data_IF_580054968468
#
_entry.id   IF_580054968468
#
_cell.length_a   1.000
_cell.length_b   1.000
_cell.length_c   1.000
_cell.angle_alpha   90.00
_cell.angle_beta   90.00
_cell.angle_gamma   90.00
#
_symmetry.space_group_name_H-M   'P 1'
#
loop_
_entity.id
_entity.type
_entity.pdbx_description
1 polymer ?
#
# COMPACT_ATOMS: atom_id res chain seq x y z
N UNK A 1 -14.97 20.23 -0.63
CA UNK A 1 -13.97 20.71 -1.33
C UNK A 1 -14.47 20.37 -2.62
N UNK A 2 -14.90 21.25 -3.24
CA UNK A 2 -14.76 21.63 -4.82
C UNK A 2 -13.52 21.24 -5.32
N UNK A 3 -13.97 19.90 -5.75
CA UNK A 3 -12.65 19.24 -6.64
C UNK A 3 -12.43 20.53 -8.23
N UNK A 4 -11.05 20.96 -7.91
CA UNK A 4 -11.33 21.07 -9.15
C UNK A 4 -10.85 20.45 -10.44
N UNK A 5 -11.08 20.04 -11.26
CA UNK A 5 -10.99 19.24 -12.98
C UNK A 5 -9.26 19.07 -13.06
N UNK A 6 -8.60 20.47 -12.75
CA UNK A 6 -7.05 20.23 -12.73
C UNK A 6 -6.37 19.52 -11.43
N UNK A 7 -6.96 19.16 -10.20
CA UNK A 7 -6.33 18.85 -9.61
C UNK A 7 -6.93 17.49 -9.62
N UNK A 8 -7.80 16.93 -9.74
CA UNK A 8 -7.93 15.45 -10.40
C UNK A 8 -7.26 15.17 -11.50
N UNK A 9 -6.50 15.29 -12.45
CA UNK A 9 -6.32 15.34 -13.63
C UNK A 9 -4.83 15.03 -12.90
N UNK A 10 -4.08 16.20 -12.40
CA UNK A 10 -2.74 16.04 -11.80
C UNK A 10 -2.82 15.02 -10.80
N UNK A 11 -3.63 14.52 -10.08
CA UNK A 11 -3.51 13.38 -9.26
C UNK A 11 -3.49 12.47 -9.61
N UNK A 12 -3.76 12.06 -11.07
CA UNK A 12 -4.20 10.98 -12.00
C UNK A 12 -2.83 10.83 -12.58
N UNK A 13 -2.62 11.66 -13.40
CA UNK A 13 -1.22 11.55 -13.95
C UNK A 13 -0.04 11.25 -12.76
N UNK A 14 -0.11 11.55 -12.02
CA UNK A 14 0.96 11.55 -10.79
C UNK A 14 1.09 9.65 -10.52
N UNK A 15 -0.46 9.23 -10.03
CA UNK A 15 -0.45 8.00 -9.95
C UNK A 15 0.04 6.86 -11.24
N UNK A 16 -0.44 7.62 -12.42
CA UNK A 16 -0.11 6.53 -13.19
C UNK A 16 1.12 6.74 -13.79
N UNK A 17 2.13 7.82 -13.53
CA UNK A 17 3.79 7.66 -14.04
C UNK A 17 4.84 7.25 -13.28
N UNK A 18 3.96 7.60 -11.70
CA UNK A 18 5.03 7.15 -10.26
C UNK A 18 4.56 6.04 -9.56
N UNK A 19 3.72 5.61 -9.83
CA UNK A 19 3.15 4.52 -9.09
C UNK A 19 2.70 3.16 -9.66
N UNK A 20 3.05 1.96 -9.36
CA UNK A 20 2.76 0.62 -9.80
C UNK A 20 2.49 0.23 -8.77
N UNK A 21 1.05 -1.06 -8.84
CA UNK A 21 0.76 -1.37 -8.24
C UNK A 21 0.87 -2.84 -8.21
N UNK A 22 1.08 -3.42 -7.04
CA UNK A 22 1.46 -4.74 -6.54
C UNK A 22 0.08 -5.80 -6.34
N UNK A 23 -0.61 -6.26 -7.05
CA UNK A 23 -1.84 -7.15 -7.23
C UNK A 23 -1.19 -8.16 -6.05
N UNK A 24 -1.89 -8.41 -5.09
CA UNK A 24 -1.18 -9.77 -3.98
C UNK A 24 -2.69 -10.65 -4.03
N UNK A 25 -2.53 -11.65 -4.03
CA UNK A 25 -3.69 -12.87 -3.95
C UNK A 25 -3.49 -13.42 -2.74
N UNK A 26 -4.06 -13.74 -1.38
CA UNK A 26 -3.58 -14.28 -0.78
C UNK A 26 -5.13 -15.17 0.16
N UNK A 27 -4.64 -16.27 0.98
CA UNK A 27 -5.88 -16.50 1.43
C UNK A 27 -6.61 -15.98 2.79
N UNK A 28 -7.75 -16.34 2.65
CA UNK A 28 -8.54 -15.32 3.43
C UNK A 28 -8.10 -15.82 5.25
N UNK A 29 -7.47 -16.90 5.67
CA UNK A 29 -6.79 -17.08 6.75
C UNK A 29 -5.25 -15.96 6.89
N UNK A 30 -4.71 -16.09 6.18
CA UNK A 30 -3.53 -15.22 5.66
C UNK A 30 -4.14 -14.00 5.94
N UNK A 31 -5.45 -13.24 5.47
CA UNK A 31 -5.25 -12.01 5.13
C UNK A 31 -6.21 -11.95 6.57
N UNK A 32 -6.45 -12.50 7.13
CA UNK A 32 -7.03 -12.26 8.54
C UNK A 32 -5.91 -12.12 9.62
N UNK A 33 -4.58 -12.92 9.46
CA UNK A 33 -3.64 -12.88 10.19
C UNK A 33 -2.72 -11.88 9.65
N UNK A 34 -2.41 -11.14 8.87
CA UNK A 34 -1.99 -10.08 8.49
C UNK A 34 -2.93 -8.59 9.04
N UNK A 35 -3.98 -8.63 9.32
CA UNK A 35 -4.58 -8.14 9.41
C UNK A 35 -5.05 -7.76 10.93
N UNK A 36 -4.79 -8.75 11.46
CA UNK A 36 -4.87 -8.84 12.98
C UNK A 36 -3.42 -7.96 13.71
N UNK A 37 -2.15 -8.69 12.82
CA UNK A 37 -1.18 -7.94 13.11
C UNK A 37 -0.77 -6.51 12.80
N UNK A 38 -1.25 -6.33 11.96
CA UNK A 38 -1.77 -4.91 11.41
C UNK A 38 -2.31 -4.03 12.51
N UNK A 39 -3.59 -4.37 12.60
CA UNK A 39 -4.63 -3.88 13.96
C UNK A 39 -3.97 -3.64 15.07
N UNK A 40 -3.04 -4.61 15.64
CA UNK A 40 -2.42 -4.74 16.97
C UNK A 40 -1.29 -3.71 16.98
N UNK A 41 -0.82 -3.41 15.98
CA UNK A 41 0.56 -2.27 15.60
C UNK A 41 -0.25 -0.85 15.06
N UNK A 42 -1.33 -1.00 15.04
CA UNK A 42 -2.21 0.35 14.69
C UNK A 42 -1.23 0.59 13.03
N UNK A 43 -1.41 -0.48 12.29
CA UNK A 43 -0.56 -0.08 10.81
C UNK A 43 -1.92 -0.37 9.88
N UNK A 44 -2.16 0.07 8.87
CA UNK A 44 -2.94 -0.75 7.30
C UNK A 44 -2.25 -1.99 7.48
N UNK A 45 -3.25 -2.67 6.72
CA UNK A 45 -2.26 -3.95 5.83
C UNK A 45 -1.39 -3.61 4.60
N UNK A 46 -1.49 -2.84 3.95
CA UNK A 46 -1.27 -2.14 2.70
C UNK A 46 0.09 -1.51 3.39
N UNK A 47 0.16 -1.00 4.56
CA UNK A 47 0.78 -0.02 5.32
C UNK A 47 2.21 -1.43 5.40
N UNK A 48 1.96 -2.47 6.78
CA UNK A 48 2.87 -3.34 7.13
C UNK A 48 3.39 -4.26 6.03
N UNK A 49 2.52 -4.46 4.73
CA UNK A 49 2.97 -5.17 3.35
C UNK A 49 4.08 -4.40 3.43
N UNK A 50 3.94 -2.97 2.76
CA UNK A 50 5.21 -2.20 1.98
C UNK A 50 6.14 -2.56 3.11
N UNK A 51 6.19 -1.99 4.39
CA UNK A 51 7.32 -1.59 5.36
C UNK A 51 8.55 -2.96 5.43
N UNK A 52 7.40 -4.30 5.86
CA UNK A 52 8.23 -5.41 5.17
C UNK A 52 8.68 -6.11 3.98
N UNK A 53 8.34 -5.51 3.68
CA UNK A 53 9.11 -5.51 1.94
C UNK A 53 10.22 -4.27 1.56
N UNK A 54 10.10 -3.76 1.97
CA UNK A 54 10.98 -3.05 2.18
C UNK A 54 12.19 -2.18 3.32
N UNK A 55 12.25 -3.15 4.45
CA UNK A 55 12.54 -3.62 5.43
C UNK A 55 13.55 -4.63 4.84
N UNK A 56 13.42 -5.65 4.33
CA UNK A 56 14.15 -7.18 3.81
C UNK A 56 14.88 -6.51 2.64
N UNK A 57 14.15 -5.28 1.71
CA UNK A 57 14.61 -5.29 0.64
C UNK A 57 16.25 -4.30 1.17
N UNK A 58 16.15 -3.08 1.98
CA UNK A 58 18.05 -3.10 2.67
C UNK A 58 18.68 -3.60 3.12
N UNK A 59 17.92 -4.34 3.74
CA UNK A 59 18.53 -5.68 4.63
C UNK A 59 19.78 -6.28 3.82
N UNK A 60 19.33 -6.70 2.07
CA UNK A 60 19.75 -7.37 1.42
C UNK A 60 21.08 -6.23 0.68
N UNK A 61 20.91 -5.13 0.50
CA UNK A 61 21.90 -4.25 -0.67
C UNK A 61 22.88 -3.37 0.47
#
# INVERSE_FOLDING_TARGET
MAYSESGYKASKKYKDSKIKRIPLDVQMSQYEAIKKYADEHGKSVNGFIKETIFEKIKENT
#
